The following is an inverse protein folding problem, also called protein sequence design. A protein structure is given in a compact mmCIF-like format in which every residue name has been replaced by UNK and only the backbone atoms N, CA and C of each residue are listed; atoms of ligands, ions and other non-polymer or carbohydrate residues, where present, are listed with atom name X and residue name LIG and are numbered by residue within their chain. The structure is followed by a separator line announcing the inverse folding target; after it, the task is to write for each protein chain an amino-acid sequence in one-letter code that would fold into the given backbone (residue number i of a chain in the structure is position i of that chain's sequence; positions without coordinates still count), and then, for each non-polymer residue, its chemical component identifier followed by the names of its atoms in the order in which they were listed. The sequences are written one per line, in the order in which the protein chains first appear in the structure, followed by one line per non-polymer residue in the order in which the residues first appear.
data_IF_092209000005
#
_entry.id   IF_092209000005
#
_cell.length_a   1.000
_cell.length_b   1.000
_cell.length_c   1.000
_cell.angle_alpha   90.00
_cell.angle_beta   90.00
_cell.angle_gamma   90.00
#
_symmetry.space_group_name_H-M   'P 1'
#
loop_
_entity.id
_entity.type
_entity.pdbx_description
1 polymer ?
#
# COMPACT_ATOMS: atom_id res chain seq x y z
N UNK A 1 -1.28 -19.72 2.14
CA UNK A 1 0.10 -19.39 2.42
C UNK A 1 -0.01 -18.36 2.74
N UNK A 2 0.92 -18.03 3.19
CA UNK A 2 1.01 -16.57 4.27
C UNK A 2 1.64 -15.60 3.12
N UNK A 3 2.60 -16.34 2.52
CA UNK A 3 3.93 -15.09 1.14
C UNK A 3 2.99 -14.61 0.61
N UNK A 4 3.52 -13.59 0.50
CA UNK A 4 2.99 -12.30 -1.09
C UNK A 4 4.57 -11.84 -1.76
N UNK A 5 4.14 -10.85 -3.02
CA UNK A 5 4.66 -10.42 -3.07
C UNK A 5 4.60 -8.97 -3.75
N UNK A 6 5.38 -8.21 -4.05
CA UNK A 6 5.07 -6.88 -4.41
C UNK A 6 5.27 -7.19 -6.13
N UNK A 7 4.06 -6.50 -6.63
CA UNK A 7 3.78 -6.13 -7.85
C UNK A 7 4.47 -4.84 -8.80
N UNK A 8 3.69 -3.76 -7.87
CA UNK A 8 4.45 -2.56 -8.66
C UNK A 8 4.47 -1.79 -7.40
N UNK A 9 5.31 -0.90 -7.38
CA UNK A 9 5.74 0.32 -6.21
C UNK A 9 5.48 1.55 -7.01
N UNK A 10 4.46 2.59 -6.47
CA UNK A 10 3.76 4.08 -7.11
C UNK A 10 3.98 4.59 -5.72
N UNK A 11 5.42 5.80 -6.40
CA UNK A 11 5.18 7.22 -5.61
C UNK A 11 5.54 8.35 -5.71
N UNK A 12 5.27 9.34 -5.01
CA UNK A 12 5.20 10.79 -5.85
C UNK A 12 4.65 12.02 -5.34
N UNK A 13 5.00 13.13 -5.54
CA UNK A 13 4.78 14.35 -4.36
C UNK A 13 3.32 14.23 -4.10
N UNK A 14 2.43 15.35 -3.41
CA UNK A 14 1.59 15.44 -2.98
C UNK A 14 0.51 16.19 -4.33
N UNK A 15 -0.22 16.13 -4.59
CA UNK A 15 -1.62 16.28 -5.29
C UNK A 15 -0.86 15.87 -6.63
N UNK A 16 -0.15 15.36 -6.89
CA UNK A 16 -0.01 14.08 -8.18
C UNK A 16 0.01 12.81 -8.57
N UNK A 17 -0.47 12.37 -9.44
CA UNK A 17 -0.45 10.59 -9.70
C UNK A 17 0.84 10.39 -9.32
N UNK A 18 0.87 9.06 -8.00
CA UNK A 18 2.36 8.60 -7.99
C UNK A 18 2.92 7.60 -9.33
N UNK A 19 3.73 7.76 -9.24
CA UNK A 19 4.45 7.62 -10.38
C UNK A 19 5.37 6.04 -10.48
N UNK A 20 5.69 4.90 -10.91
CA UNK A 20 5.84 3.51 -10.87
C UNK A 20 7.20 3.94 -11.18
N UNK A 21 7.86 3.07 -9.74
CA UNK A 21 9.26 2.86 -9.47
C UNK A 21 9.77 1.27 -9.16
N UNK A 22 11.25 1.02 -9.55
CA UNK A 22 11.39 -0.62 -9.84
C UNK A 22 11.76 -0.67 -8.14
N UNK A 23 12.32 0.81 -7.45
CA UNK A 23 12.24 0.21 -5.81
C UNK A 23 12.83 1.77 -5.17
N UNK A 24 12.13 1.71 -3.75
CA UNK A 24 12.23 2.61 -3.03
C UNK A 24 12.87 2.38 -1.90
N UNK A 25 13.76 3.25 -1.41
CA UNK A 25 14.33 3.68 0.16
C UNK A 25 13.21 3.87 1.04
N UNK A 26 13.09 3.17 2.07
CA UNK A 26 12.63 3.06 3.09
C UNK A 26 12.96 3.34 4.43
N UNK A 27 12.58 4.50 5.10
CA UNK A 27 13.64 5.07 6.16
C UNK A 27 12.37 5.08 7.43
N UNK A 28 12.84 4.57 8.47
CA UNK A 28 12.19 3.74 9.90
C UNK A 28 11.79 4.94 10.15
N UNK A 29 10.22 5.13 10.72
CA UNK A 29 9.23 6.33 11.06
C UNK A 29 8.85 7.36 10.18
N UNK A 30 9.57 7.16 9.36
CA UNK A 30 9.92 8.21 8.16
C UNK A 30 8.88 8.30 7.02
N UNK A 31 9.00 6.82 6.50
CA UNK A 31 8.45 6.90 5.19
C UNK A 31 9.34 6.57 4.06
N UNK A 32 8.65 6.40 2.72
CA UNK A 32 9.38 6.03 1.54
C UNK A 32 10.08 7.38 0.99
N UNK A 33 10.88 7.39 0.37
CA UNK A 33 11.79 8.44 -0.17
C UNK A 33 11.37 8.80 -1.81
N UNK A 34 10.87 9.99 -1.14
CA UNK A 34 10.37 10.52 -2.68
C UNK A 34 8.93 10.40 -2.45
N UNK A 35 8.61 9.70 -1.62
CA UNK A 35 6.45 9.81 -1.78
C UNK A 35 6.25 10.78 -0.67
N UNK A 36 5.25 11.36 -1.00
CA UNK A 36 4.16 12.68 -0.50
C UNK A 36 4.28 12.23 0.86
N UNK A 37 4.27 11.46 2.03
CA UNK A 37 4.26 11.14 3.20
C UNK A 37 5.16 10.90 3.62
N UNK A 38 6.55 11.44 3.15
CA UNK A 38 7.68 11.06 3.78
C UNK A 38 8.03 12.51 4.59
N UNK A 39 8.42 12.72 5.79
CA UNK A 39 8.21 13.00 6.86
C UNK A 39 9.93 13.37 7.73
N UNK A 40 10.93 14.20 7.87
CA UNK A 40 12.42 13.73 8.33
C UNK A 40 12.15 13.46 9.86
N UNK A 41 10.99 14.62 10.20
CA UNK A 41 10.81 14.65 11.96
C UNK A 41 9.92 12.98 12.31
N UNK A 42 10.04 12.57 11.34
CA UNK A 42 8.48 11.91 11.46
C UNK A 42 7.09 11.02 10.91
N UNK A 43 6.86 10.23 10.03
CA UNK A 43 5.64 9.83 10.10
C UNK A 43 4.60 9.72 11.44
N UNK A 44 3.29 9.98 10.86
CA UNK A 44 2.24 10.22 11.91
C UNK A 44 1.71 8.60 11.37
N UNK A 45 1.29 7.74 12.30
CA UNK A 45 1.39 6.00 13.08
C UNK A 45 0.40 5.89 11.56
N UNK A 46 0.84 4.83 10.71
CA UNK A 46 -0.24 4.64 9.67
C UNK A 46 0.54 5.01 8.35
N UNK A 47 1.07 6.67 8.17
CA UNK A 47 1.21 7.49 7.18
C UNK A 47 2.43 6.79 6.17
N UNK A 48 3.70 6.48 6.72
CA UNK A 48 4.67 5.58 6.45
C UNK A 48 4.30 4.99 4.88
N UNK A 49 3.61 3.67 4.92
CA UNK A 49 3.36 3.23 4.18
C UNK A 49 2.00 2.57 3.75
N UNK A 50 1.44 2.80 2.38
CA UNK A 50 -0.03 2.40 2.02
C UNK A 50 0.62 1.05 1.30
N UNK A 51 -0.29 0.11 1.36
CA UNK A 51 -0.43 -0.86 0.29
C UNK A 51 -1.83 -1.42 -0.06
N UNK A 52 -1.97 -2.26 -1.36
CA UNK A 52 -3.40 -2.54 -1.67
C UNK A 52 -3.14 -4.07 -2.36
N UNK A 53 -4.13 -5.27 -2.08
CA UNK A 53 -3.98 -6.26 -2.79
C UNK A 53 -4.15 -5.98 -4.02
N UNK A 54 -3.94 -6.61 -5.39
CA UNK A 54 -3.93 -6.47 -6.77
C UNK A 54 -5.47 -7.38 -6.78
N UNK A 55 -5.71 -8.15 -5.93
CA UNK A 55 -6.76 -9.19 -5.81
C UNK A 55 -7.60 -8.26 -5.99
N UNK A 56 -7.79 -7.36 -5.07
CA UNK A 56 -9.05 -6.18 -4.63
C UNK A 56 -9.23 -5.04 -5.59
N UNK A 57 -8.28 -4.82 -6.26
CA UNK A 57 -8.49 -4.08 -8.04
C UNK A 57 -9.31 -5.30 -8.77
N UNK A 58 -8.92 -6.52 -8.79
CA UNK A 58 -9.53 -7.26 -9.70
C UNK A 58 -10.85 -7.71 -9.25
N UNK A 59 -11.16 -7.83 -7.73
CA UNK A 59 -12.71 -7.74 -7.37
C UNK A 59 -13.28 -6.94 -7.89
N UNK A 60 -12.97 -5.88 -7.65
CA UNK A 60 -13.80 -4.61 -7.76
C UNK A 60 -14.18 -4.67 -9.32
N UNK A 61 -13.15 -5.03 -10.18
CA UNK A 61 -13.89 -4.71 -11.59
C UNK A 61 -14.26 -5.71 -12.12
N UNK A 62 -14.25 -7.16 -11.58
CA UNK A 62 -15.43 -8.54 -11.84
C UNK A 62 -16.67 -7.78 -11.23
N UNK A 63 -16.53 -7.29 -9.87
CA UNK A 63 -18.24 -7.30 -9.33
C UNK A 63 -18.97 -6.08 -9.43
N UNK A 64 -17.93 -5.10 -9.97
CA UNK A 64 -18.67 -3.58 -9.75
C UNK A 64 -17.95 -3.12 -11.36
N UNK A 65 -17.52 -3.42 -12.35
CA UNK A 65 -17.34 -3.06 -13.24
C UNK A 65 -16.68 -1.73 -13.79
N UNK A 66 -15.80 -1.97 -12.33
CA UNK A 66 -14.89 -0.49 -11.99
C UNK A 66 -13.24 -0.67 -12.05
N UNK A 67 -12.98 -0.33 -12.99
CA UNK A 67 -11.53 -0.78 -13.01
C UNK A 67 -10.47 0.80 -12.82
N UNK A 68 -9.31 0.86 -12.08
CA UNK A 68 -8.42 1.49 -12.10
C UNK A 68 -7.45 1.04 -11.81
N UNK A 69 -6.12 1.48 -11.87
CA UNK A 69 -4.56 1.62 -11.91
C UNK A 69 -3.82 1.27 -10.82
N UNK A 70 -3.13 0.70 -10.24
CA UNK A 70 -2.14 0.81 -8.90
C UNK A 70 -2.38 2.30 -8.59
N UNK A 71 -1.48 3.16 -9.71
CA UNK A 71 -1.13 4.29 -9.45
C UNK A 71 -2.31 5.20 -8.86
N UNK A 72 -3.33 5.08 -9.72
CA UNK A 72 -4.61 5.64 -9.42
C UNK A 72 -5.14 5.22 -8.16
N UNK A 73 -4.57 4.26 -7.68
CA UNK A 73 -5.61 3.56 -6.29
C UNK A 73 -4.63 4.42 -5.28
N UNK A 74 -3.60 5.52 -5.23
CA UNK A 74 -3.03 5.91 -4.46
C UNK A 74 -1.83 5.57 -3.35
N UNK A 75 -2.20 3.78 -3.37
CA UNK A 75 -1.61 3.42 -2.43
C UNK A 75 0.38 2.83 -2.84
N UNK A 76 0.82 2.77 -2.50
CA UNK A 76 2.57 2.54 -2.50
C UNK A 76 2.54 1.41 -3.39
N UNK A 77 2.50 0.02 -2.35
CA UNK A 77 2.79 -0.98 -2.63
C UNK A 77 1.45 -1.85 -3.13
N UNK A 78 1.61 -1.80 -4.71
CA UNK A 78 0.66 -3.11 -5.20
C UNK A 78 1.49 -4.73 -4.45
N UNK A 79 0.62 -5.63 -3.92
CA UNK A 79 1.08 -7.05 -3.35
C UNK A 79 -0.37 -8.02 -3.92
N UNK A 80 0.56 -9.62 -4.32
CA UNK A 80 -0.53 -10.42 -4.55
C UNK A 80 -0.02 -11.37 -3.51
N UNK A 81 -1.25 -13.00 -3.08
CA UNK A 81 -1.17 -13.76 -2.58
C UNK A 81 -0.92 -13.42 -1.01
N UNK A 82 -1.13 -12.20 -0.67
CA UNK A 82 -1.62 -12.26 1.02
C UNK A 82 -2.60 -11.55 1.01
N UNK A 83 -3.15 -11.77 2.50
CA UNK A 83 -4.28 -10.92 3.12
C UNK A 83 -3.83 -10.36 3.41
N UNK A 84 -3.96 -8.79 3.12
CA UNK A 84 -3.64 -7.72 3.73
C UNK A 84 -4.38 -7.10 5.17
N UNK A 85 -5.46 -7.75 5.00
CA UNK A 85 -6.38 -7.19 6.28
C UNK A 85 -6.00 -7.87 7.55
N UNK A 86 -5.62 -9.33 7.09
CA UNK A 86 -4.96 -9.90 8.32
C UNK A 86 -4.11 -9.93 8.96
N UNK A 87 -3.05 -8.45 8.18
CA UNK A 87 -1.64 -7.94 8.97
C UNK A 87 -2.10 -7.12 10.02
N UNK A 88 -3.25 -5.93 9.93
CA UNK A 88 -4.16 -5.38 10.76
C UNK A 88 -3.14 -5.21 11.89
N UNK A 89 -2.67 -4.72 12.97
CA UNK A 89 -1.58 -4.78 14.77
C UNK A 89 -0.63 -5.87 14.24
N UNK A 90 -0.35 -6.28 13.16
CA UNK A 90 0.74 -7.42 12.77
C UNK A 90 2.28 -6.76 12.84
N UNK A 91 3.04 -7.35 13.03
CA UNK A 91 4.68 -7.43 12.11
C UNK A 91 4.57 -7.88 11.00
N UNK A 92 5.45 -7.52 9.59
CA UNK A 92 5.49 -7.91 8.63
C UNK A 92 6.78 -7.84 7.77
N UNK A 93 7.02 -8.30 6.85
CA UNK A 93 8.38 -7.61 6.25
C UNK A 93 7.80 -7.48 4.58
N UNK A 94 8.44 -6.51 4.08
CA UNK A 94 8.43 -5.88 2.65
C UNK A 94 10.03 -6.14 2.34
N UNK A 95 10.07 -7.26 1.20
CA UNK A 95 11.78 -7.38 1.31
C UNK A 95 12.60 -7.50 2.75
N UNK A 96 13.22 -6.65 2.77
CA UNK A 96 14.17 -6.66 4.03
C UNK A 96 13.50 -5.36 5.24
N UNK A 97 12.65 -4.98 4.69
CA UNK A 97 12.20 -4.05 5.70
C UNK A 97 11.10 -4.66 6.40
N UNK A 98 10.91 -4.54 7.62
CA UNK A 98 9.81 -4.72 8.76
C UNK A 98 8.75 -3.64 8.76
N UNK A 99 7.70 -3.77 8.80
CA UNK A 99 6.50 -3.02 8.95
C UNK A 99 5.77 -3.52 9.98
N UNK A 100 4.74 -2.46 10.47
CA UNK A 100 3.46 -2.67 11.50
C UNK A 100 2.65 -2.68 10.70
N UNK A 101 1.50 -3.07 10.85
CA UNK A 101 0.07 -3.06 10.05
C UNK A 101 -0.30 -1.74 11.25
N UNK A 102 -1.17 -0.99 10.40
CA UNK A 102 -1.94 0.13 11.93
C UNK A 102 -3.38 0.05 11.24
N UNK A 103 -4.24 0.18 10.67
CA UNK A 103 -5.71 0.10 10.25
C UNK A 103 -5.55 -0.32 8.56
N UNK A 104 -7.10 -0.49 8.55
CA UNK A 104 -7.53 -0.70 6.77
C UNK A 104 -7.23 0.48 6.08
N UNK A 105 -6.31 0.94 5.20
CA UNK A 105 -6.57 1.94 4.06
C UNK A 105 -8.28 2.19 3.10
N UNK A 106 -9.47 2.69 4.25
CA UNK A 106 -10.58 2.87 3.32
C UNK A 106 -10.49 3.34 2.33
N UNK A 107 -11.06 3.15 0.90
CA UNK A 107 -11.50 4.31 0.10
C UNK A 107 -12.23 4.99 0.55
N UNK A 108 -12.14 6.44 0.22
CA UNK A 108 -12.09 7.68 0.44
C UNK A 108 -13.39 8.63 -0.74
N UNK A 109 -14.12 10.04 -0.34
CA UNK A 109 -14.51 10.52 -1.41
C UNK A 109 -13.49 10.89 -2.23
N UNK A 110 -12.31 11.66 -1.13
CA UNK A 110 -11.39 12.43 -2.04
C UNK A 110 -11.00 10.86 -3.30
N UNK A 111 -10.72 10.14 -2.92
CA UNK A 111 -9.98 8.82 -3.92
C UNK A 111 -11.33 8.69 -5.32
N UNK A 112 -12.34 8.83 -5.39
CA UNK A 112 -13.17 8.35 -5.65
C UNK A 112 -13.43 9.68 -6.69
N UNK A 113 -13.76 10.75 -6.00
CA UNK A 113 -12.93 11.98 -7.29
C UNK A 113 -12.25 12.14 -8.21
N UNK A 114 -11.36 11.70 -8.03
CA UNK A 114 -9.98 11.99 -8.53
C UNK A 114 -10.07 10.31 -9.84
N UNK A 115 -10.49 9.45 -9.13
CA UNK A 115 -10.53 8.34 -10.18
C UNK A 115 -11.99 8.09 -11.11
N UNK A 116 -12.83 7.62 -10.27
CA UNK A 116 -14.79 7.12 -10.83
C UNK A 116 -15.26 6.87 -9.95
N UNK A 117 -16.70 6.96 -10.29
CA UNK A 117 -17.61 6.37 -9.14
C UNK A 117 -17.70 5.26 -9.08
N UNK A 118 -17.79 4.57 -7.93
CA UNK A 118 -18.15 2.69 -7.90
C UNK A 118 -17.05 2.75 -6.72
N UNK A 119 -16.22 3.44 -6.75
CA UNK A 119 -14.72 2.81 -5.92
C UNK A 119 -14.84 2.80 -4.69
N UNK A 120 -15.55 3.63 -4.13
CA UNK A 120 -15.93 3.88 -2.88
C UNK A 120 -16.50 2.61 -2.03
N UNK A 121 -17.46 2.27 -2.94
CA UNK A 121 -18.24 0.71 -2.82
C UNK A 121 -17.42 -0.49 -2.98
N UNK A 122 -17.02 -0.37 -4.45
CA UNK A 122 -15.79 -1.21 -4.80
C UNK A 122 -14.66 -1.86 -3.95
N UNK A 123 -14.14 -0.65 -3.18
CA UNK A 123 -12.90 -1.09 -2.79
C UNK A 123 -13.56 -0.84 -0.82
N UNK A 124 -14.86 -0.96 -0.48
CA UNK A 124 -15.28 -1.04 1.18
C UNK A 124 -14.37 -2.34 1.72
N UNK A 125 -13.83 -2.08 2.95
CA UNK A 125 -12.77 -2.95 3.24
C UNK A 125 -12.09 -3.73 2.77
N UNK A 126 -11.74 -3.54 1.51
CA UNK A 126 -9.95 -3.94 0.83
C UNK A 126 -9.58 -2.35 -0.11
N UNK A 127 -9.83 -1.94 0.51
CA UNK A 127 -8.96 -0.81 0.02
C UNK A 127 -7.58 -0.41 0.10
N UNK A 128 -7.10 -1.47 1.53
CA UNK A 128 -5.60 -1.36 1.24
C UNK A 128 -5.28 -1.40 2.82
N UNK A 129 -3.87 -1.35 3.46
CA UNK A 129 -3.30 -1.06 4.45
C UNK A 129 -2.48 -0.26 4.49
N UNK A 130 -2.88 0.49 5.89
CA UNK A 130 -2.04 1.67 6.34
C UNK A 130 -0.72 0.88 7.28
N UNK A 131 0.62 1.25 7.27
CA UNK A 131 1.56 0.58 8.04
C UNK A 131 3.05 1.54 8.12
N UNK A 132 3.22 1.36 9.37
CA UNK A 132 4.38 1.98 9.71
C UNK A 132 5.46 1.36 9.12
N UNK A 133 6.84 2.12 9.09
CA UNK A 133 8.26 1.12 8.87
C UNK A 133 8.84 1.21 10.00
N UNK A 134 9.31 0.20 10.58
CA UNK A 134 10.10 -0.50 11.07
C UNK A 134 11.88 -0.22 11.05
N UNK A 135 11.89 -0.44 10.34
CA UNK A 135 13.53 -0.99 9.86
C UNK A 135 13.79 0.06 8.80
N UNK A 136 15.28 0.42 8.48
CA UNK A 136 15.41 1.49 7.06
C UNK A 136 15.45 -0.08 6.17
N UNK A 137 15.73 0.36 4.81
CA UNK A 137 16.22 -0.77 3.70
C UNK A 137 15.30 -0.28 2.61
N UNK A 138 15.59 -0.78 1.91
CA UNK A 138 14.76 -1.00 0.05
C UNK A 138 14.08 -1.65 -0.29
N UNK A 139 12.60 -1.31 -0.51
CA UNK A 139 11.61 -2.44 -1.33
C UNK A 139 11.88 -2.02 -2.87
N UNK A 140 11.89 -3.34 -3.55
CA UNK A 140 11.72 -3.57 -4.78
C UNK A 140 10.41 -4.39 -5.40
N UNK A 141 10.16 -4.28 -6.78
CA UNK A 141 9.40 -5.33 -7.14
C UNK A 141 9.62 -6.40 -7.50
N UNK A 142 8.53 -7.56 -6.95
CA UNK A 142 9.28 -8.47 -6.67
C UNK A 142 9.62 -9.16 -5.62
N UNK A 143 9.73 -7.77 -4.54
CA UNK A 143 9.97 -8.70 -2.89
C UNK A 143 8.85 -9.83 -2.92
N UNK A 144 9.59 -10.53 -1.76
CA UNK A 144 8.64 -11.22 -0.79
C UNK A 144 7.63 -10.03 0.40
N UNK A 145 6.31 -10.47 0.54
CA UNK A 145 5.77 -9.63 1.60
C UNK A 145 5.35 -10.93 2.44
N UNK A 146 5.25 -11.08 3.75
CA UNK A 146 5.68 -12.21 4.45
C UNK A 146 4.98 -11.63 6.04
N UNK A 147 4.35 -12.49 6.53
CA UNK A 147 3.63 -11.77 7.96
C UNK A 147 4.92 -12.55 9.01
N UNK A 148 5.25 -12.12 9.89
CA UNK A 148 6.25 -12.30 11.10
C UNK A 148 5.67 -12.71 11.97
N UNK A 149 4.28 -12.07 12.10
CA UNK A 149 3.34 -12.86 13.86
C UNK A 149 2.70 -14.22 13.23
N UNK A 150 2.92 -15.20 14.61
CA UNK A 150 2.29 -16.80 14.44
C UNK A 150 1.15 -15.86 14.71
#
# INVERSE_FOLDING_TARGET
MDDGRVEAINIGPMYELPAPVERVRADAGKGLVGNRYYFEDGAEPGRALTLIAAEALEAMADEHGVEITAAESRRNVLTRGIDLNALVGKRFRVGNVECLGVELCEPCTSLERVTRPGVIKGLAHRGGLNADIVTDGEIGVGDEVVSLSP
#
